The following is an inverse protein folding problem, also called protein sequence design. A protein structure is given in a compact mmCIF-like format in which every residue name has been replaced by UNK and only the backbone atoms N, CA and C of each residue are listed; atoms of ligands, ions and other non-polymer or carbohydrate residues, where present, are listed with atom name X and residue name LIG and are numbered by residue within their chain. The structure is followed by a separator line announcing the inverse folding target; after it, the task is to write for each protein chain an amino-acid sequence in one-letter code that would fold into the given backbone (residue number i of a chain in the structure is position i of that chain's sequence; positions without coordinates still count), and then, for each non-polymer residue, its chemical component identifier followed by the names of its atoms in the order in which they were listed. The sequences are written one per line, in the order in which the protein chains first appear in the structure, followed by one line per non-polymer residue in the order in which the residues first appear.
data_IF_506068473211
#
_entry.id   IF_506068473211
#
_cell.length_a   1.000
_cell.length_b   1.000
_cell.length_c   1.000
_cell.angle_alpha   90.00
_cell.angle_beta   90.00
_cell.angle_gamma   90.00
#
_symmetry.space_group_name_H-M   'P 1'
#
loop_
_entity.id
_entity.type
_entity.pdbx_description
1 polymer ?
#
# COMPACT_ATOMS: atom_id res chain seq x y z
N UNK A 1 -14.14 6.41 10.69
CA UNK A 1 -13.63 5.68 9.61
C UNK A 1 -12.27 6.80 8.98
N UNK A 2 -11.30 5.67 8.08
CA UNK A 2 -10.40 6.51 7.85
C UNK A 2 -9.73 6.55 6.30
N UNK A 3 -9.51 7.50 5.70
CA UNK A 3 -9.07 7.29 3.95
C UNK A 3 -7.45 6.95 4.08
N UNK A 4 -7.54 6.61 2.92
CA UNK A 4 -6.19 5.75 1.79
C UNK A 4 -5.85 6.11 0.63
N UNK A 5 -4.91 7.04 0.22
CA UNK A 5 -4.58 6.49 -1.29
C UNK A 5 -4.09 5.77 -1.72
N UNK A 6 -4.49 4.81 -3.00
CA UNK A 6 -3.72 3.66 -3.42
C UNK A 6 -3.78 3.75 -4.96
N UNK A 7 -2.89 2.73 -5.05
CA UNK A 7 -2.91 2.83 -6.89
C UNK A 7 -3.08 0.89 -6.94
N UNK A 8 -4.50 0.63 -7.67
CA UNK A 8 -4.46 -0.85 -8.14
C UNK A 8 -3.64 -1.32 -9.30
N UNK A 9 -2.43 -2.34 -9.52
CA UNK A 9 -1.85 -2.37 -10.46
C UNK A 9 -2.11 -3.22 -11.40
N UNK A 10 -2.75 -2.88 -12.63
CA UNK A 10 -3.23 -4.07 -13.41
C UNK A 10 -2.65 -4.97 -14.05
N UNK A 11 -1.88 -5.69 -13.05
CA UNK A 11 -1.17 -7.15 -13.92
C UNK A 11 -2.43 -8.37 -13.34
N UNK A 12 -1.43 -9.92 -13.60
CA UNK A 12 -2.57 -10.40 -13.73
C UNK A 12 -2.28 -10.89 -12.10
N UNK A 13 -3.20 -10.90 -11.18
CA UNK A 13 -2.78 -11.28 -9.56
C UNK A 13 -2.87 -12.64 -8.71
N UNK A 14 -3.32 -13.37 -9.87
CA UNK A 14 -3.71 -14.73 -9.37
C UNK A 14 -2.75 -15.69 -8.18
N UNK A 15 -1.55 -15.16 -8.82
CA UNK A 15 -0.47 -15.69 -7.55
C UNK A 15 -0.15 -15.09 -6.23
N UNK A 16 -0.27 -13.67 -6.64
CA UNK A 16 -0.08 -12.58 -5.34
C UNK A 16 -1.12 -12.99 -4.56
N UNK A 17 -2.43 -13.20 -4.90
CA UNK A 17 -3.75 -13.31 -4.72
C UNK A 17 -3.79 -14.64 -3.46
N UNK A 18 -3.43 -15.71 -4.21
CA UNK A 18 -3.03 -17.04 -3.38
C UNK A 18 -2.02 -17.50 -2.58
N UNK A 19 -0.79 -16.46 -2.56
CA UNK A 19 -0.07 -16.04 -1.27
C UNK A 19 -0.68 -15.45 -0.60
N UNK A 20 -0.90 -13.92 -0.37
CA UNK A 20 -1.83 -13.78 0.40
C UNK A 20 -2.37 -14.17 0.97
N UNK A 21 -3.57 -15.33 0.24
CA UNK A 21 -4.72 -15.99 1.38
C UNK A 21 -4.22 -16.96 2.27
N UNK A 22 -2.67 -16.66 2.44
CA UNK A 22 -2.13 -17.83 3.24
C UNK A 22 -1.59 -17.20 4.55
N UNK A 23 -1.06 -16.02 3.92
CA UNK A 23 0.01 -14.73 4.79
C UNK A 23 -0.58 -13.34 5.19
N UNK A 24 -1.50 -12.88 4.20
CA UNK A 24 -1.77 -11.47 4.65
C UNK A 24 -3.10 -11.29 5.06
N UNK A 25 -3.32 -10.70 6.47
CA UNK A 25 -3.99 -10.70 7.22
C UNK A 25 -5.15 -9.54 6.50
N UNK A 26 -4.86 -8.98 6.02
CA UNK A 26 -5.49 -7.85 5.15
C UNK A 26 -6.76 -8.37 3.53
N UNK A 27 -5.81 -9.49 3.33
CA UNK A 27 -6.54 -10.08 2.17
C UNK A 27 -8.01 -9.29 1.72
N UNK A 28 -8.69 -9.74 2.56
CA UNK A 28 -10.03 -9.93 2.09
C UNK A 28 -10.98 -8.26 2.64
N UNK A 29 -9.73 -7.22 2.65
CA UNK A 29 -10.13 -5.89 3.21
C UNK A 29 -9.96 -4.92 1.79
N UNK A 30 -9.13 -5.65 0.93
CA UNK A 30 -8.45 -4.95 -0.20
C UNK A 30 -7.55 -5.53 -0.81
N UNK A 31 -7.84 -5.42 -2.65
CA UNK A 31 -6.77 -6.04 -3.42
C UNK A 31 -5.26 -5.72 -3.60
N UNK A 32 -4.22 -6.60 -4.07
CA UNK A 32 -2.78 -5.88 -4.04
C UNK A 32 -2.97 -4.37 -4.64
N UNK A 33 -2.09 -3.94 -3.95
CA UNK A 33 -2.10 -2.39 -4.68
C UNK A 33 -0.82 -1.96 -3.36
N UNK A 34 -0.44 -0.84 -4.44
CA UNK A 34 0.66 -0.09 -3.64
C UNK A 34 -0.09 1.37 -2.69
N UNK A 35 0.52 1.81 -1.65
CA UNK A 35 -0.14 2.75 -0.81
C UNK A 35 0.74 4.47 -1.41
N UNK A 36 0.03 5.55 -1.39
CA UNK A 36 0.50 6.51 -1.82
C UNK A 36 0.52 7.33 -0.38
N UNK A 37 -1.25 7.33 0.12
CA UNK A 37 -1.43 7.68 1.73
C UNK A 37 -2.01 6.69 1.92
N UNK A 38 -1.04 6.87 3.00
CA UNK A 38 -1.29 5.92 4.62
C UNK A 38 -2.80 6.38 5.03
N UNK A 39 -3.51 4.90 6.02
CA UNK A 39 -4.57 5.82 6.90
C UNK A 39 -4.94 7.08 7.36
N UNK A 40 -5.06 7.79 7.27
CA UNK A 40 -5.53 9.43 7.72
C UNK A 40 -7.22 9.61 8.49
N UNK A 41 -7.65 10.08 9.26
CA UNK A 41 -8.75 10.22 10.28
C UNK A 41 -9.88 11.21 8.99
N UNK A 42 -10.99 10.34 9.51
CA UNK A 42 -12.09 11.04 8.60
C UNK A 42 -12.46 12.23 8.72
N UNK A 43 -11.96 12.48 9.73
CA UNK A 43 -11.59 14.58 10.09
C UNK A 43 -10.68 15.37 9.40
N UNK A 44 -10.22 15.00 8.46
CA UNK A 44 -9.51 15.61 7.41
C UNK A 44 -10.69 16.08 6.78
N UNK A 45 -11.39 15.56 6.01
CA UNK A 45 -13.08 16.05 5.70
C UNK A 45 -12.30 15.63 4.63
N UNK A 46 -13.93 14.71 3.25
CA UNK A 46 -13.78 14.31 1.96
C UNK A 46 -13.29 15.05 1.23
N UNK A 47 -13.81 16.28 1.28
CA UNK A 47 -14.53 17.34 0.02
C UNK A 47 -12.57 18.12 0.34
N UNK A 48 -12.60 18.09 0.97
CA UNK A 48 -10.57 18.78 0.99
C UNK A 48 -9.76 18.05 1.09
N UNK A 49 -9.69 16.41 0.80
CA UNK A 49 -8.79 15.78 0.72
C UNK A 49 -8.63 15.86 -0.87
N UNK A 50 -10.26 15.66 -1.36
CA UNK A 50 -10.31 15.61 -2.95
C UNK A 50 -9.83 16.41 -3.74
N UNK A 51 -10.25 17.71 -3.20
CA UNK A 51 -9.61 18.56 -3.44
C UNK A 51 -8.03 19.03 -3.98
N UNK A 52 -7.33 18.85 -2.38
CA UNK A 52 -5.71 18.43 -2.34
C UNK A 52 -5.39 17.62 -3.32
N UNK A 53 -5.71 16.43 -3.19
CA UNK A 53 -5.70 15.06 -4.35
C UNK A 53 -5.51 15.88 -5.78
N UNK A 54 -6.46 16.71 -6.17
CA UNK A 54 -6.80 16.84 -7.70
C UNK A 54 -5.69 17.75 -7.72
N UNK A 55 -4.88 18.89 -7.10
CA UNK A 55 -4.71 19.70 -7.03
C UNK A 55 -2.87 19.42 -7.10
N UNK A 56 -2.68 18.49 -6.37
CA UNK A 56 -1.55 17.85 -6.90
C UNK A 56 -1.56 17.11 -7.99
N UNK A 57 -2.36 16.17 -8.17
CA UNK A 57 -2.31 15.30 -10.02
C UNK A 57 -2.61 15.92 -10.64
N UNK A 58 -3.01 17.36 -10.91
CA UNK A 58 -2.85 18.49 -12.03
C UNK A 58 -1.69 17.97 -12.86
N UNK A 59 -0.13 18.02 -12.41
CA UNK A 59 1.05 18.05 -12.51
C UNK A 59 0.99 16.67 -12.81
N UNK A 60 0.84 15.87 -12.59
CA UNK A 60 1.19 14.32 -12.87
C UNK A 60 1.16 13.56 -14.50
N UNK A 61 1.84 13.03 -14.72
CA UNK A 61 0.85 11.99 -16.39
C UNK A 61 1.06 10.67 -15.92
N UNK A 62 0.55 9.53 -16.33
CA UNK A 62 1.07 8.00 -16.42
C UNK A 62 2.45 8.12 -16.38
N UNK A 63 2.91 7.29 -15.33
CA UNK A 63 4.61 6.72 -15.70
C UNK A 63 4.45 5.19 -15.24
N UNK A 64 5.51 4.23 -15.64
CA UNK A 64 5.83 2.90 -15.64
C UNK A 64 6.04 2.78 -14.74
N UNK A 65 6.15 1.38 -14.16
CA UNK A 65 6.56 1.22 -12.74
C UNK A 65 7.15 -0.70 -13.01
N UNK A 66 7.88 -1.34 -12.46
CA UNK A 66 8.39 -2.74 -12.73
C UNK A 66 8.33 -3.20 -11.52
N UNK A 67 7.16 -3.82 -10.58
CA UNK A 67 7.12 -4.56 -9.62
C UNK A 67 8.20 -5.95 -9.61
N UNK A 68 9.03 -6.02 -8.82
CA UNK A 68 10.50 -7.11 -8.88
C UNK A 68 11.32 -7.36 -7.71
N UNK A 69 11.05 -8.59 -6.80
CA UNK A 69 12.31 -8.39 -5.56
C UNK A 69 11.19 -8.47 -4.39
N UNK A 70 11.75 -9.11 -3.67
CA UNK A 70 11.43 -9.19 -2.45
C UNK A 70 11.72 -8.39 -1.37
N UNK A 71 11.63 -7.63 -0.27
CA UNK A 71 12.24 -7.01 0.87
C UNK A 71 11.49 -7.31 2.32
N UNK A 72 12.41 -7.94 2.91
CA UNK A 72 11.50 -7.44 4.47
C UNK A 72 11.57 -6.32 4.66
N UNK A 73 10.39 -5.59 5.34
CA UNK A 73 10.02 -4.27 5.71
C UNK A 73 9.24 -4.23 7.33
N UNK A 74 10.01 -3.14 7.90
CA UNK A 74 8.80 -3.25 9.21
C UNK A 74 9.03 -4.40 10.41
N UNK A 75 10.17 -5.01 9.73
CA UNK A 75 10.36 -6.36 10.84
C UNK A 75 9.40 -7.49 10.59
N UNK A 76 7.88 -7.19 10.09
CA UNK A 76 7.56 -8.20 10.53
C UNK A 76 6.56 -8.32 9.06
N UNK A 77 6.67 -7.37 8.23
CA UNK A 77 6.09 -7.84 6.52
C UNK A 77 7.25 -8.37 5.49
N UNK A 78 6.39 -9.16 4.66
CA UNK A 78 7.26 -9.84 3.18
C UNK A 78 6.48 -8.29 2.13
N UNK A 79 6.69 -7.21 1.34
CA UNK A 79 6.81 -6.76 0.32
C UNK A 79 7.35 -7.46 -1.13
N UNK A 80 6.36 -7.30 -2.04
CA UNK A 80 6.79 -7.37 -3.28
C UNK A 80 7.53 -5.41 -4.10
N UNK A 81 8.50 -5.09 -4.23
CA UNK A 81 9.19 -4.00 -4.16
C UNK A 81 9.25 -3.80 -5.54
N UNK A 82 8.94 -2.11 -5.74
CA UNK A 82 9.49 -1.81 -6.87
C UNK A 82 10.30 -1.60 -7.72
N UNK A 83 11.13 -2.66 -8.89
CA UNK A 83 12.60 -2.34 -9.30
C UNK A 83 12.72 -0.95 -10.23
N UNK A 84 11.42 -0.33 -10.88
CA UNK A 84 11.44 0.88 -11.55
C UNK A 84 10.37 1.60 -10.98
N UNK A 85 10.53 3.10 -11.82
CA UNK A 85 9.45 3.69 -11.02
C UNK A 85 9.25 4.17 -9.67
N UNK A 86 10.19 3.81 -8.55
CA UNK A 86 10.19 3.98 -7.92
C UNK A 86 10.47 5.09 -7.17
N UNK A 87 11.31 6.52 -7.80
CA UNK A 87 11.33 7.67 -7.49
C UNK A 87 10.22 8.53 -7.85
N UNK A 88 9.47 8.43 -9.02
CA UNK A 88 7.94 8.68 -9.57
C UNK A 88 7.46 8.24 -8.05
N UNK A 89 7.19 7.02 -7.47
CA UNK A 89 6.18 6.77 -6.13
C UNK A 89 6.54 7.73 -5.19
N UNK A 90 7.66 7.89 -5.05
CA UNK A 90 7.99 8.26 -4.03
C UNK A 90 7.93 10.09 -4.12
N UNK A 91 8.32 10.17 -5.21
CA UNK A 91 8.18 11.84 -5.49
C UNK A 91 7.15 12.12 -4.91
N UNK A 92 5.78 11.45 -5.71
CA UNK A 92 4.30 11.38 -5.76
C UNK A 92 3.81 11.12 -4.08
N UNK A 93 4.61 10.43 -3.15
CA UNK A 93 4.15 10.39 -2.21
C UNK A 93 4.15 11.69 -1.27
N UNK A 94 5.26 12.23 -1.42
CA UNK A 94 5.76 13.31 -0.86
C UNK A 94 4.80 14.48 -1.27
N UNK A 95 4.89 14.56 -1.95
CA UNK A 95 3.89 15.70 -3.39
C UNK A 95 2.50 16.23 -2.37
N UNK A 96 1.85 14.70 -2.34
CA UNK A 96 0.90 14.16 -1.46
C UNK A 96 0.59 14.48 -0.18
N UNK A 97 1.65 14.55 0.29
CA UNK A 97 2.55 14.98 2.28
C UNK A 97 2.37 16.39 1.69
N UNK A 98 1.62 17.08 1.86
CA UNK A 98 1.76 18.35 1.98
C UNK A 98 0.44 18.91 1.88
N UNK A 99 0.73 20.16 2.35
CA UNK A 99 -0.74 20.93 2.84
C UNK A 99 -1.71 20.11 3.77
N UNK A 100 -2.84 19.44 3.94
CA UNK A 100 -3.83 19.25 4.67
C UNK A 100 -3.12 17.72 5.26
N UNK A 101 -2.42 17.15 4.20
CA UNK A 101 -2.24 16.02 4.50
C UNK A 101 -0.40 15.80 4.89
N UNK A 102 0.43 16.71 5.29
CA UNK A 102 1.29 17.46 6.01
C UNK A 102 1.74 16.66 7.63
N UNK A 103 0.05 17.35 8.67
CA UNK A 103 0.27 16.04 9.48
C UNK A 103 0.29 15.13 10.03
N UNK A 104 -0.14 14.34 9.03
CA UNK A 104 -0.04 12.61 9.47
C UNK A 104 1.20 11.78 8.29
N UNK A 105 1.93 12.54 7.62
CA UNK A 105 3.28 12.37 7.75
C UNK A 105 4.04 11.46 8.10
N UNK A 106 4.36 10.03 7.78
CA UNK A 106 5.04 9.61 9.34
C UNK A 106 6.92 9.30 9.19
N UNK A 107 7.06 10.27 9.54
CA UNK A 107 8.69 10.38 9.30
C UNK A 107 9.63 9.15 10.35
N UNK A 108 8.83 9.07 11.10
CA UNK A 108 9.26 7.27 11.96
C UNK A 108 9.44 5.92 11.20
N UNK A 109 9.25 6.08 9.53
CA UNK A 109 8.50 4.95 8.87
C UNK A 109 9.31 4.99 7.67
N UNK A 110 9.73 4.67 7.44
CA UNK A 110 10.44 4.48 6.40
C UNK A 110 9.21 4.44 5.10
N UNK A 111 9.25 4.51 4.27
CA UNK A 111 8.38 4.88 2.86
C UNK A 111 8.96 4.04 2.00
N UNK A 112 8.76 2.69 1.87
CA UNK A 112 9.17 1.79 0.40
C UNK A 112 8.14 1.28 -0.19
N UNK A 113 7.83 2.03 -1.57
CA UNK A 113 6.64 1.64 -2.46
C UNK A 113 6.53 -0.12 -3.00
N UNK A 114 5.32 -0.51 -2.55
CA UNK A 114 5.22 -1.95 -2.40
C UNK A 114 3.90 -2.18 -2.53
N UNK A 115 3.85 -3.75 -3.16
CA UNK A 115 2.54 -4.39 -2.78
C UNK A 115 3.01 -5.26 -1.59
N UNK A 116 1.89 -5.16 -0.67
CA UNK A 116 2.29 -6.12 0.46
C UNK A 116 1.48 -7.05 0.60
N UNK A 117 2.35 -8.32 0.68
CA UNK A 117 1.96 -10.27 0.30
C UNK A 117 2.23 -10.34 1.60
N UNK A 118 2.60 -10.23 2.91
CA UNK A 118 2.03 -10.93 3.93
C UNK A 118 3.06 -10.32 5.44
N UNK A 119 1.93 -10.47 6.44
CA UNK A 119 2.52 -9.90 7.67
C UNK A 119 2.87 -11.39 8.96
N UNK A 120 3.66 -11.22 9.12
CA UNK A 120 4.41 -12.46 9.89
C UNK A 120 4.56 -11.89 11.47
N UNK A 121 3.75 -11.94 12.18
CA UNK A 121 3.43 -11.29 13.20
C UNK A 121 2.90 -12.74 14.32
N UNK A 122 3.43 -12.46 15.29
CA UNK A 122 3.26 -13.51 16.57
C UNK A 122 1.58 -13.58 16.66
N UNK A 123 1.35 -15.37 16.93
CA UNK A 123 -0.61 -15.11 17.19
C UNK A 123 -1.28 -14.31 18.02
N UNK A 124 -0.13 -13.94 19.10
CA UNK A 124 -0.74 -13.38 20.30
C UNK A 124 -0.30 -12.02 20.48
N UNK A 125 -0.09 -11.45 19.39
CA UNK A 125 0.46 -10.14 18.82
C UNK A 125 -1.55 -9.28 18.21
N UNK A 126 -1.69 -8.65 19.40
CA UNK A 126 -3.09 -7.99 19.01
C UNK A 126 -2.08 -7.05 17.53
N UNK A 127 -2.48 -7.50 16.34
CA UNK A 127 -2.32 -6.53 15.12
C UNK A 127 -3.22 -5.49 14.85
N UNK A 128 -3.00 -3.96 15.15
CA UNK A 128 -3.65 -2.90 14.58
C UNK A 128 -2.69 -2.53 13.49
N UNK A 129 -3.77 -2.60 12.29
CA UNK A 129 -3.08 -1.64 10.83
C UNK A 129 -2.51 -0.18 10.90
N UNK A 130 -2.91 0.73 12.18
CA UNK A 130 -3.16 1.46 12.49
C UNK A 130 -1.64 1.56 13.22
N UNK A 131 -1.16 0.81 14.04
CA UNK A 131 0.82 0.64 14.59
C UNK A 131 1.16 -0.14 14.13
N UNK A 132 1.63 -0.40 13.26
CA UNK A 132 2.62 -1.66 12.79
C UNK A 132 3.73 -2.34 13.73
N UNK A 133 3.77 -1.18 14.15
CA UNK A 133 5.32 -1.82 14.79
C UNK A 133 5.70 -2.53 16.11
N UNK A 134 4.77 -2.56 16.73
CA UNK A 134 4.52 -3.03 18.27
C UNK A 134 4.36 -5.02 18.05
N UNK A 135 4.67 -4.91 16.87
CA UNK A 135 4.55 -6.75 16.77
C UNK A 135 6.07 -7.30 17.41
N UNK A 136 5.95 -8.59 17.35
CA UNK A 136 7.00 -9.62 17.63
C UNK A 136 6.80 -10.84 16.26
N UNK A 137 8.04 -11.08 15.85
CA UNK A 137 8.02 -11.12 14.47
C UNK A 137 7.56 -12.92 14.62
N UNK A 138 7.33 -14.00 13.86
CA UNK A 138 7.39 -15.21 13.75
C UNK A 138 8.10 -15.42 12.53
N UNK A 139 9.62 -15.90 12.94
CA UNK A 139 10.71 -16.35 12.02
C UNK A 139 10.41 -17.62 11.07
N UNK A 140 9.86 -18.93 11.93
CA UNK A 140 9.89 -19.63 11.04
C UNK A 140 8.53 -19.51 9.80
N UNK A 141 7.54 -19.12 10.06
CA UNK A 141 6.65 -18.84 9.14
C UNK A 141 6.91 -17.48 8.32
N UNK A 142 7.77 -16.93 8.84
CA UNK A 142 8.61 -15.21 7.84
C UNK A 142 9.32 -16.34 6.74
N UNK A 143 10.54 -17.58 6.97
CA UNK A 143 11.20 -17.87 6.07
C UNK A 143 10.53 -18.59 5.22
N UNK A 144 9.50 -19.94 5.68
CA UNK A 144 8.88 -20.67 4.57
C UNK A 144 7.85 -19.65 3.77
N UNK A 145 7.43 -18.34 4.10
CA UNK A 145 6.59 -17.90 3.08
C UNK A 145 7.60 -17.07 2.35
N UNK A 146 8.93 -16.63 2.71
CA UNK A 146 10.55 -16.03 1.43
C UNK A 146 10.45 -17.11 0.50
N UNK A 147 10.65 -18.08 1.24
CA UNK A 147 11.28 -18.96 0.48
C UNK A 147 9.88 -19.78 -0.58
N UNK A 148 8.78 -19.63 -0.24
CA UNK A 148 7.89 -19.82 -1.13
C UNK A 148 7.56 -19.04 -2.26
N UNK A 149 7.46 -17.70 -1.66
CA UNK A 149 7.34 -16.32 -2.88
C UNK A 149 8.64 -16.19 -3.53
N UNK A 150 9.85 -16.79 -3.18
CA UNK A 150 10.80 -16.48 -4.32
C UNK A 150 10.40 -17.61 -5.69
N UNK A 151 9.96 -18.70 -5.28
CA UNK A 151 9.79 -20.13 -6.30
C UNK A 151 8.70 -19.15 -7.33
N UNK A 152 7.77 -17.99 -6.79
CA UNK A 152 6.81 -17.90 -7.46
C UNK A 152 7.46 -16.84 -8.40
N UNK A 153 8.70 -16.31 -8.35
CA UNK A 153 9.24 -15.38 -9.39
C UNK A 153 8.25 -14.29 -10.23
N UNK A 154 7.47 -13.53 -8.93
CA UNK A 154 6.97 -12.23 -8.80
C UNK A 154 7.69 -11.59 -9.89
N UNK A 155 7.26 -11.24 -11.00
CA UNK A 155 7.75 -10.11 -12.25
C UNK A 155 6.85 -9.37 -13.25
N UNK A 156 6.60 -8.06 -12.66
CA UNK A 156 5.13 -7.28 -13.40
C UNK A 156 5.51 -5.73 -13.68
N UNK A 157 5.75 -5.53 -15.08
CA UNK A 157 5.31 -4.30 -15.30
C UNK A 157 3.83 -4.22 -15.53
N UNK A 158 3.94 -2.82 -15.49
CA UNK A 158 2.32 -1.96 -15.50
C UNK A 158 2.74 -0.47 -15.27
N UNK A 159 1.96 0.47 -15.62
CA UNK A 159 1.56 1.70 -15.42
C UNK A 159 0.39 2.17 -14.38
N UNK A 160 1.45 3.10 -13.92
CA UNK A 160 0.29 4.26 -12.89
C UNK A 160 -0.32 5.08 -13.96
N UNK A 161 -1.66 5.38 -13.43
CA UNK A 161 -2.72 5.85 -14.41
C UNK A 161 -3.66 6.30 -14.04
N UNK A 162 -3.75 5.98 -12.55
CA UNK A 162 -4.89 6.10 -11.78
C UNK A 162 -4.76 6.03 -10.31
N UNK A 163 -5.09 6.77 -9.45
CA UNK A 163 -5.25 6.34 -8.01
C UNK A 163 -6.64 6.12 -7.60
N UNK A 164 -6.88 5.73 -6.09
CA UNK A 164 -8.03 5.67 -5.97
C UNK A 164 -8.31 6.28 -4.27
N UNK A 165 -8.80 7.08 -4.16
CA UNK A 165 -9.01 7.28 -2.14
C UNK A 165 -10.27 6.12 -1.89
N UNK A 166 -9.77 5.49 -1.15
CA UNK A 166 -10.39 4.29 -0.45
C UNK A 166 -11.11 5.01 0.89
N UNK A 167 -12.43 4.70 1.33
CA UNK A 167 -12.94 5.03 2.77
C UNK A 167 -13.26 3.46 3.43
N UNK A 168 -12.80 3.54 4.62
CA UNK A 168 -12.05 2.38 4.93
C UNK A 168 -13.10 2.43 6.67
N UNK A 169 -14.13 1.31 6.68
CA UNK A 169 -14.52 1.47 8.54
C UNK A 169 -13.94 1.26 9.39
N UNK A 170 -14.10 1.88 10.53
CA UNK A 170 -13.54 2.04 12.14
C UNK A 170 -13.06 0.26 12.54
N UNK A 171 -13.39 -0.01 12.50
CA UNK A 171 -13.13 -1.10 12.54
C UNK A 171 -12.03 -2.89 11.06
N UNK A 172 -11.74 -1.70 9.91
CA UNK A 172 -10.55 -1.87 9.58
C UNK A 172 -11.42 -3.53 8.88
N UNK A 173 -12.27 -3.27 8.50
CA UNK A 173 -13.28 -4.51 7.81
C UNK A 173 -13.81 -4.66 6.68
N UNK A 174 -13.94 -3.47 6.03
CA UNK A 174 -14.39 -3.07 4.80
C UNK A 174 -14.11 -1.81 4.11
N UNK A 175 -14.09 -1.67 2.59
CA UNK A 175 -14.06 -0.36 2.20
C UNK A 175 -15.46 -0.41 1.86
N UNK A 176 -15.66 1.15 2.40
CA UNK A 176 -17.20 1.57 2.16
C UNK A 176 -17.47 2.15 1.62
N UNK A 177 -16.56 3.29 1.04
CA UNK A 177 -16.63 4.34 -0.14
C UNK A 177 -15.23 4.27 -1.15
N UNK A 178 -15.28 4.67 -2.78
CA UNK A 178 -14.03 5.01 -3.44
C UNK A 178 -14.63 6.04 -3.90
N UNK A 179 -12.76 6.61 -4.55
CA UNK A 179 -13.11 7.59 -5.67
C UNK A 179 -11.58 7.39 -6.41
N UNK A 180 -11.72 7.43 -8.00
CA UNK A 180 -10.69 7.48 -8.40
C UNK A 180 -10.31 8.43 -9.27
N UNK A 181 -9.46 8.76 -9.35
CA UNK A 181 -8.52 9.85 -10.27
C UNK A 181 -7.26 9.60 -10.83
N UNK A 182 -7.96 9.73 -12.11
CA UNK A 182 -6.86 9.76 -13.33
C UNK A 182 -6.20 10.43 -13.92
N UNK A 183 -4.85 9.98 -14.25
CA UNK A 183 -3.79 10.83 -14.72
C UNK A 183 -3.67 11.15 -15.56
N UNK A 184 -3.06 12.72 -15.97
CA UNK A 184 -2.76 12.45 -17.30
C UNK A 184 -2.45 11.73 -18.25
N UNK A 185 -2.46 11.45 -19.93
CA UNK A 185 -1.64 10.67 -20.50
C UNK A 185 -0.30 11.11 -20.72
#
# INVERSE_FOLDING_TARGET
MFYALVHYPNIETSLINDFRCKYDPNKNLIEPHITFVFLVPESVGETSLVLHIESVLTNWRTFPIHLKGLQKAWEHWLFLILAEGNEEVIRLHRELYTGILAPYQRPDIEFVPHVGLGLFARKDANYDIRNPQQLSLDDEKYFQALEEAQRLALDYSCVIDKLHLVKISDDVSEIVWSREFVLSA
#
